data_IF_034950639836
#
_entry.id   IF_034950639836
#
_cell.length_a   1.000
_cell.length_b   1.000
_cell.length_c   1.000
_cell.angle_alpha   90.00
_cell.angle_beta   90.00
_cell.angle_gamma   90.00
#
_symmetry.space_group_name_H-M   'P 1'
#
loop_
_entity.id
_entity.type
_entity.pdbx_description
1 polymer ?
#
# COMPACT_ATOMS: atom_id res chain seq x y z
N UNK A 1 -59.51 10.25 -13.55
CA UNK A 1 -58.34 9.58 -14.17
C UNK A 1 -57.15 9.39 -14.19
N UNK A 2 -56.91 10.97 -13.41
CA UNK A 2 -55.36 11.07 -13.90
C UNK A 2 -54.65 10.87 -12.94
N UNK A 3 -55.07 10.72 -11.89
CA UNK A 3 -54.73 10.47 -10.13
C UNK A 3 -54.48 9.16 -10.03
N UNK A 4 -54.65 8.05 -11.04
CA UNK A 4 -53.98 6.64 -10.41
C UNK A 4 -52.47 6.61 -11.39
N UNK A 5 -52.54 7.49 -12.90
CA UNK A 5 -51.66 7.09 -13.84
C UNK A 5 -50.47 7.99 -12.74
N UNK A 6 -50.83 8.75 -12.35
CA UNK A 6 -49.71 9.40 -11.51
C UNK A 6 -49.12 8.95 -10.67
N UNK A 7 -50.27 8.38 -9.60
CA UNK A 7 -49.26 7.31 -8.40
C UNK A 7 -48.38 5.95 -9.43
N UNK A 8 -48.95 5.70 -9.96
CA UNK A 8 -48.30 4.37 -10.43
C UNK A 8 -46.97 4.66 -10.82
N UNK A 9 -46.72 5.41 -11.83
CA UNK A 9 -45.48 6.27 -12.43
C UNK A 9 -44.41 7.13 -11.49
N UNK A 10 -44.95 7.72 -10.24
CA UNK A 10 -44.69 8.11 -9.59
C UNK A 10 -44.06 6.64 -8.52
N UNK A 11 -44.58 5.79 -8.50
CA UNK A 11 -43.66 4.73 -7.79
C UNK A 11 -42.65 3.90 -8.36
N UNK A 12 -42.88 3.77 -9.86
CA UNK A 12 -41.94 3.32 -11.12
C UNK A 12 -40.85 4.07 -10.91
N UNK A 13 -40.61 5.40 -10.98
CA UNK A 13 -39.78 6.29 -10.87
C UNK A 13 -38.78 6.48 -9.91
N UNK A 14 -39.07 6.22 -8.26
CA UNK A 14 -38.74 5.80 -7.29
C UNK A 14 -38.10 4.09 -7.36
N UNK A 15 -38.84 3.01 -7.75
CA UNK A 15 -37.79 2.39 -7.82
C UNK A 15 -36.48 2.32 -8.75
N UNK A 16 -37.27 3.06 -9.60
CA UNK A 16 -36.15 2.41 -11.62
C UNK A 16 -34.72 3.43 -10.28
N UNK A 17 -35.07 4.96 -9.50
CA UNK A 17 -33.54 5.37 -9.05
C UNK A 17 -32.90 4.78 -7.97
N UNK A 18 -33.86 4.29 -6.95
CA UNK A 18 -33.41 2.95 -5.99
C UNK A 18 -32.41 2.45 -6.26
N UNK A 19 -32.83 1.35 -7.25
CA UNK A 19 -32.41 0.49 -8.22
C UNK A 19 -30.86 1.04 -8.86
N UNK A 20 -30.97 2.24 -9.51
CA UNK A 20 -29.56 2.71 -9.86
C UNK A 20 -28.60 3.10 -8.64
N UNK A 21 -29.44 3.72 -7.71
CA UNK A 21 -28.71 4.18 -6.30
C UNK A 21 -27.95 2.70 -5.71
N UNK A 22 -28.84 1.69 -6.03
CA UNK A 22 -28.30 -0.12 -5.19
C UNK A 22 -26.95 -0.37 -5.99
N UNK A 23 -27.47 0.02 -7.31
CA UNK A 23 -26.22 -0.62 -8.56
C UNK A 23 -25.00 0.56 -8.49
N UNK A 24 -24.80 1.38 -8.23
CA UNK A 24 -23.90 2.18 -7.89
C UNK A 24 -23.10 2.45 -6.81
N UNK A 25 -23.58 1.96 -5.53
CA UNK A 25 -23.24 1.85 -3.96
C UNK A 25 -22.55 0.42 -4.33
N UNK A 26 -23.17 -0.86 -4.70
CA UNK A 26 -22.61 -1.57 -4.83
C UNK A 26 -21.30 -1.97 -5.45
N UNK A 27 -21.27 -1.38 -7.04
CA UNK A 27 -20.18 -1.03 -8.13
C UNK A 27 -18.83 -0.44 -7.22
N UNK A 28 -19.40 0.70 -6.34
CA UNK A 28 -18.55 1.38 -5.62
C UNK A 28 -18.05 0.77 -4.32
N UNK A 29 -18.73 -0.10 -3.79
CA UNK A 29 -18.19 -1.01 -2.35
C UNK A 29 -17.14 -1.81 -3.16
N UNK A 30 -17.56 -2.71 -4.30
CA UNK A 30 -16.34 -3.54 -5.14
C UNK A 30 -14.98 -2.62 -5.25
N UNK A 31 -15.17 -1.81 -6.10
CA UNK A 31 -13.79 -1.03 -6.18
C UNK A 31 -13.51 -0.53 -5.17
N UNK A 32 -13.67 -0.01 -3.81
CA UNK A 32 -13.32 -0.01 -2.29
C UNK A 32 -12.76 -1.59 -1.80
N UNK A 33 -13.20 -2.62 -2.37
CA UNK A 33 -12.39 -3.44 -1.81
C UNK A 33 -11.30 -4.09 -2.89
N UNK A 34 -11.43 -3.83 -3.86
CA UNK A 34 -10.21 -4.49 -4.67
C UNK A 34 -9.05 -3.52 -4.59
N UNK A 35 -9.31 -2.20 -4.20
CA UNK A 35 -8.22 -0.72 -3.92
C UNK A 35 -7.77 -1.39 -2.70
N UNK A 36 -8.47 -1.57 -1.41
CA UNK A 36 -8.05 -2.18 -0.28
C UNK A 36 -7.08 -3.47 -0.61
N UNK A 37 -7.48 -4.70 -1.48
CA UNK A 37 -6.74 -5.36 -1.19
C UNK A 37 -5.49 -5.58 -2.20
N UNK A 38 -5.41 -4.32 -3.35
CA UNK A 38 -4.11 -3.85 -4.12
C UNK A 38 -3.20 -2.97 -2.78
N UNK A 39 -3.55 -2.16 -1.86
CA UNK A 39 -3.37 -1.20 -0.98
C UNK A 39 -1.97 -2.60 0.08
N UNK A 40 -3.08 -3.71 0.09
CA UNK A 40 -2.30 -4.23 1.30
C UNK A 40 -1.47 -5.02 0.54
N UNK A 41 -1.60 -5.99 -0.86
CA UNK A 41 -0.73 -6.61 -1.60
C UNK A 41 0.70 -5.95 -1.87
N UNK A 42 0.25 -4.23 -2.54
CA UNK A 42 1.59 -3.59 -1.89
C UNK A 42 2.42 -3.42 -0.87
N UNK A 43 1.78 -2.98 0.13
CA UNK A 43 2.47 -2.64 1.57
C UNK A 43 3.18 -4.51 1.79
N UNK A 44 2.32 -5.32 1.55
CA UNK A 44 3.71 -6.75 2.11
C UNK A 44 4.58 -6.65 0.91
N UNK A 45 4.74 -6.06 -0.01
CA UNK A 45 5.97 -6.89 -1.44
C UNK A 45 6.87 -5.37 -0.69
N UNK A 46 6.54 -4.37 -0.46
CA UNK A 46 7.25 -3.09 -0.13
C UNK A 46 7.83 -3.58 1.00
N UNK A 47 7.07 -4.01 2.31
CA UNK A 47 7.89 -4.91 3.21
C UNK A 47 9.31 -5.99 2.92
N UNK A 48 8.37 -6.88 2.66
CA UNK A 48 9.20 -8.25 1.68
C UNK A 48 10.92 -7.10 1.28
N UNK A 49 10.32 -6.16 0.35
CA UNK A 49 11.56 -6.01 -0.06
C UNK A 49 12.79 -5.29 0.54
N UNK A 50 11.83 -4.25 1.69
CA UNK A 50 12.94 -3.66 2.66
C UNK A 50 13.54 -4.91 3.45
N UNK A 51 13.03 -5.67 4.24
CA UNK A 51 13.20 -6.62 4.89
C UNK A 51 14.71 -7.35 4.22
N UNK A 52 14.41 -7.74 2.73
CA UNK A 52 15.53 -8.10 2.07
C UNK A 52 17.02 -7.58 1.82
N UNK A 53 16.45 -5.69 1.75
CA UNK A 53 17.38 -5.51 1.77
C UNK A 53 18.51 -5.04 3.09
N UNK A 54 17.55 -4.84 4.30
CA UNK A 54 18.04 -5.28 5.54
C UNK A 54 18.82 -6.41 5.72
N UNK A 55 18.31 -7.44 5.26
CA UNK A 55 18.93 -8.80 5.49
C UNK A 55 20.59 -8.80 4.57
N UNK A 56 20.21 -8.49 3.52
CA UNK A 56 21.46 -7.81 2.94
C UNK A 56 22.58 -7.21 3.41
N UNK A 57 22.27 -5.83 3.79
CA UNK A 57 22.92 -5.00 4.72
C UNK A 57 23.56 -5.43 6.10
N UNK A 58 22.96 -6.68 7.17
CA UNK A 58 23.59 -7.09 8.07
C UNK A 58 24.47 -7.97 7.19
N UNK A 59 24.41 -9.28 6.74
CA UNK A 59 24.99 -9.87 5.98
C UNK A 59 26.17 -9.17 5.83
N UNK A 60 26.70 -8.02 4.83
CA UNK A 60 27.40 -7.39 4.68
C UNK A 60 28.12 -6.15 5.73
N UNK A 61 27.44 -6.21 6.74
CA UNK A 61 27.83 -5.47 7.64
C UNK A 61 27.92 -3.78 7.56
N UNK A 62 27.60 -3.38 6.29
CA UNK A 62 27.15 -2.08 5.76
C UNK A 62 26.21 -1.92 4.80
N UNK A 63 25.96 -0.29 4.82
CA UNK A 63 25.21 -0.43 3.88
C UNK A 63 25.43 1.00 3.11
N UNK A 64 25.87 0.60 1.96
CA UNK A 64 26.57 1.79 1.24
C UNK A 64 24.82 2.78 1.23
N UNK A 65 26.07 3.88 0.43
CA UNK A 65 24.55 5.21 -0.18
C UNK A 65 23.57 4.82 -1.17
N UNK A 66 24.06 4.35 -1.87
CA UNK A 66 23.07 3.41 -3.17
C UNK A 66 21.85 2.51 -2.19
N UNK A 67 22.30 1.74 -1.29
CA UNK A 67 21.41 0.93 -0.65
C UNK A 67 20.52 1.62 0.84
N UNK A 68 20.81 2.82 1.11
CA UNK A 68 20.04 3.66 1.65
C UNK A 68 19.05 4.32 1.07
N UNK A 69 19.61 4.68 -0.29
CA UNK A 69 18.82 5.63 -1.18
C UNK A 69 17.37 4.76 -1.69
N UNK A 70 18.16 3.54 -2.14
CA UNK A 70 17.03 2.31 -2.79
C UNK A 70 15.99 2.53 -1.88
N UNK A 71 16.10 2.27 -0.50
CA UNK A 71 15.36 1.80 0.85
C UNK A 71 14.69 2.92 1.35
N UNK A 72 15.08 4.34 0.70
CA UNK A 72 14.82 5.39 0.93
C UNK A 72 13.28 5.07 0.26
N UNK A 73 13.82 5.45 -1.21
CA UNK A 73 12.38 4.67 -2.05
C UNK A 73 11.00 3.67 -1.82
N UNK A 74 11.73 2.76 -1.46
CA UNK A 74 10.53 1.78 -0.79
C UNK A 74 9.91 2.19 0.73
N UNK A 75 10.47 2.64 1.45
CA UNK A 75 10.07 2.78 2.25
C UNK A 75 8.92 4.68 2.72
N UNK A 76 9.07 5.24 1.98
CA UNK A 76 8.29 6.19 1.81
C UNK A 76 6.81 6.28 1.22
N UNK A 77 6.36 5.07 -0.05
CA UNK A 77 5.27 4.44 0.15
C UNK A 77 4.72 3.74 0.35
N UNK A 78 5.83 2.77 1.42
CA UNK A 78 5.65 2.04 2.89
C UNK A 78 4.93 2.67 3.66
N UNK A 79 5.32 3.61 4.16
CA UNK A 79 4.84 4.54 5.32
C UNK A 79 3.35 5.06 4.92
N UNK A 80 3.25 5.52 3.58
CA UNK A 80 2.79 6.34 3.28
C UNK A 80 1.03 5.21 3.11
N UNK A 81 1.50 4.21 2.53
CA UNK A 81 0.22 3.20 2.72
C UNK A 81 -0.35 2.95 3.53
N UNK A 82 0.77 3.58 4.92
CA UNK A 82 0.06 3.31 6.48
C UNK A 82 0.88 1.52 6.78
N UNK A 83 2.30 1.38 6.54
CA UNK A 83 3.36 0.34 7.17
C UNK A 83 3.28 0.33 8.34
N UNK A 84 3.21 -0.93 8.83
CA UNK A 84 3.98 -1.80 10.41
C UNK A 84 4.88 -0.65 11.00
N UNK A 85 5.33 -0.88 12.10
CA UNK A 85 6.22 -0.51 12.90
C UNK A 85 7.89 -1.21 11.94
N UNK A 86 7.74 -2.22 12.23
CA UNK A 86 8.40 -3.38 11.62
C UNK A 86 9.20 -2.77 10.56
N UNK A 87 8.40 -2.61 9.56
CA UNK A 87 9.19 -1.79 8.19
C UNK A 87 9.69 -0.57 8.52
N UNK A 88 9.62 0.09 9.32
CA UNK A 88 9.95 1.64 9.89
C UNK A 88 11.42 1.09 10.39
N UNK A 89 11.11 0.49 11.64
CA UNK A 89 12.61 -0.63 12.54
C UNK A 89 13.64 -0.77 11.83
N UNK A 90 13.39 -1.60 10.75
CA UNK A 90 14.44 -2.29 10.08
C UNK A 90 15.32 -0.67 8.95
N UNK A 91 14.25 -0.02 8.29
CA UNK A 91 14.58 1.25 8.07
C UNK A 91 15.80 1.74 8.28
N UNK A 92 15.44 2.53 9.94
CA UNK A 92 16.29 3.23 10.64
C UNK A 92 17.55 2.16 11.07
N UNK A 93 17.38 0.83 11.09
CA UNK A 93 18.50 0.41 11.75
C UNK A 93 19.43 0.06 10.03
N UNK A 94 18.77 -0.11 9.33
CA UNK A 94 20.10 0.05 7.96
C UNK A 94 21.12 1.84 7.76
N UNK A 95 20.05 2.75 8.18
CA UNK A 95 20.39 4.08 7.91
C UNK A 95 21.82 4.22 9.26
N UNK A 96 21.45 3.69 10.23
CA UNK A 96 22.56 3.59 11.43
C UNK A 96 23.90 2.74 11.19
N UNK A 97 23.93 1.78 9.82
CA UNK A 97 24.87 1.38 9.53
C UNK A 97 25.83 1.63 9.27
N UNK A 98 27.11 1.38 9.41
CA UNK A 98 28.31 2.24 8.09
C UNK A 98 28.22 2.24 6.78
N UNK A 99 28.48 2.82 6.11
CA UNK A 99 28.75 3.52 4.98
C UNK A 99 29.50 2.51 3.81
N UNK A 100 30.80 1.90 4.61
CA UNK A 100 31.59 1.54 3.92
C UNK A 100 31.95 0.21 4.43
N UNK A 101 32.45 -0.67 3.65
CA UNK A 101 32.74 -1.95 3.83
C UNK A 101 34.31 -2.04 5.53
N UNK A 102 33.55 -2.95 5.96
CA UNK A 102 35.06 -3.12 7.29
C UNK A 102 36.07 -3.98 6.57
N UNK A 103 37.15 -3.13 7.34
CA UNK A 103 38.70 -3.16 6.98
C UNK A 103 38.93 -4.75 6.70
N UNK A 104 38.64 -5.49 7.37
CA UNK A 104 39.08 -7.03 6.89
C UNK A 104 38.32 -7.75 5.61
N UNK A 105 37.16 -7.09 4.94
CA UNK A 105 36.93 -6.97 3.81
C UNK A 105 37.79 -6.53 2.47
N UNK A 106 38.63 -5.74 2.80
CA UNK A 106 39.39 -4.43 2.06
C UNK A 106 40.58 -4.85 0.98
N UNK A 107 40.47 -6.34 2.41
CA UNK A 107 42.02 -6.75 2.24
C UNK A 107 42.11 -8.38 1.72
N UNK A 108 41.26 -8.69 1.33
CA UNK A 108 40.81 -10.40 0.96
C UNK A 108 40.53 -10.04 -0.65
#
# INVERSE_FOLDING_TARGET
MHDWIVRYWLGAVFSAVTGILCWAFHCWRRKRVMQAAIKDGMLALLHDRIYSIYRECVRKKYAAVDDIRNLEYLYYPYHTLGGNGTGTELFERVKSMPTEPPQEQRLS
#
